data_IF_667328783246
#
_entry.id   IF_667328783246
#
_cell.length_a   1.000
_cell.length_b   1.000
_cell.length_c   1.000
_cell.angle_alpha   90.00
_cell.angle_beta   90.00
_cell.angle_gamma   90.00
#
_symmetry.space_group_name_H-M   'P 1'
#
loop_
_entity.id
_entity.type
_entity.pdbx_description
1 polymer ?
#
# COMPACT_ATOMS: atom_id res chain seq x y z
N UNK A 1 -24.89 -86.10 -28.58
CA UNK A 1 -23.27 -85.13 -28.34
C UNK A 1 -23.68 -84.09 -29.96
N UNK A 2 -22.80 -83.23 -30.04
CA UNK A 2 -22.71 -82.53 -31.23
C UNK A 2 -23.84 -81.49 -32.16
N UNK A 3 -23.97 -80.61 -31.92
CA UNK A 3 -22.66 -78.90 -32.54
C UNK A 3 -23.02 -78.01 -32.14
N UNK A 4 -22.81 -77.08 -31.18
CA UNK A 4 -23.16 -75.77 -30.68
C UNK A 4 -22.13 -75.09 -32.22
N UNK A 5 -22.97 -74.56 -32.95
CA UNK A 5 -22.24 -73.65 -33.77
C UNK A 5 -21.93 -72.39 -33.26
N UNK A 6 -20.28 -72.06 -33.49
CA UNK A 6 -19.71 -71.08 -33.02
C UNK A 6 -20.07 -70.24 -34.18
N UNK A 7 -20.96 -68.72 -33.81
CA UNK A 7 -21.35 -67.89 -35.31
C UNK A 7 -19.88 -66.85 -34.76
N UNK A 8 -18.78 -67.58 -35.96
CA UNK A 8 -17.60 -66.76 -35.93
C UNK A 8 -18.10 -65.31 -36.54
N UNK A 9 -18.59 -64.38 -35.83
CA UNK A 9 -18.25 -62.85 -36.47
C UNK A 9 -16.83 -62.71 -37.10
N UNK A 10 -16.60 -62.19 -38.16
CA UNK A 10 -16.29 -61.95 -38.85
C UNK A 10 -15.58 -60.54 -38.60
N UNK A 11 -14.65 -59.84 -37.94
CA UNK A 11 -14.65 -58.67 -37.43
C UNK A 11 -13.72 -57.80 -39.08
N UNK A 12 -14.65 -57.08 -39.41
CA UNK A 12 -14.76 -56.29 -40.68
C UNK A 12 -13.48 -55.48 -40.41
N UNK A 13 -12.63 -55.59 -41.28
CA UNK A 13 -10.87 -54.94 -41.07
C UNK A 13 -11.42 -53.36 -40.96
N UNK A 14 -12.15 -52.49 -39.74
CA UNK A 14 -11.96 -50.87 -39.95
C UNK A 14 -11.35 -49.86 -38.94
N UNK A 15 -10.28 -50.91 -38.48
CA UNK A 15 -9.18 -50.65 -37.99
C UNK A 15 -8.35 -49.10 -37.64
N UNK A 16 -8.09 -49.17 -38.43
CA UNK A 16 -7.41 -47.99 -39.07
C UNK A 16 -7.78 -46.58 -38.70
N UNK A 17 -9.06 -46.51 -39.57
CA UNK A 17 -9.99 -45.57 -39.35
C UNK A 17 -10.64 -44.81 -38.39
N UNK A 18 -11.51 -45.95 -37.68
CA UNK A 18 -11.77 -45.89 -36.40
C UNK A 18 -10.29 -45.05 -35.24
N UNK A 19 -9.47 -45.87 -35.10
CA UNK A 19 -8.40 -45.49 -34.31
C UNK A 19 -8.20 -43.85 -34.77
N UNK A 20 -7.55 -43.54 -36.21
CA UNK A 20 -7.56 -41.94 -36.41
C UNK A 20 -8.59 -41.09 -36.07
N UNK A 21 -9.62 -41.69 -35.94
CA UNK A 21 -10.90 -40.88 -35.81
C UNK A 21 -10.98 -40.60 -34.08
N UNK A 22 -11.31 -42.04 -33.69
CA UNK A 22 -11.18 -41.60 -31.88
C UNK A 22 -9.74 -40.83 -31.84
N UNK A 23 -8.49 -40.81 -32.21
CA UNK A 23 -7.30 -40.25 -31.64
C UNK A 23 -7.93 -38.57 -32.18
N UNK A 24 -8.22 -38.62 -33.70
CA UNK A 24 -8.36 -37.22 -33.64
C UNK A 24 -9.39 -36.18 -32.34
N UNK A 25 -10.71 -37.68 -32.42
CA UNK A 25 -11.52 -36.71 -31.53
C UNK A 25 -11.02 -36.38 -29.56
N UNK A 26 -10.32 -37.09 -29.39
CA UNK A 26 -9.58 -37.24 -28.39
C UNK A 26 -8.78 -35.84 -28.33
N UNK A 27 -7.89 -35.52 -29.02
CA UNK A 27 -6.93 -34.26 -29.41
C UNK A 27 -7.79 -33.40 -29.33
N UNK A 28 -8.92 -33.09 -30.16
CA UNK A 28 -9.95 -32.07 -29.57
C UNK A 28 -10.87 -31.61 -28.72
N UNK A 29 -10.94 -33.02 -28.11
CA UNK A 29 -11.31 -32.86 -26.16
C UNK A 29 -10.25 -32.44 -25.37
N UNK A 30 -9.11 -33.33 -25.21
CA UNK A 30 -7.99 -32.32 -24.33
C UNK A 30 -7.72 -31.40 -24.88
N UNK A 31 -7.54 -30.70 -26.43
CA UNK A 31 -7.13 -29.49 -26.83
C UNK A 31 -8.13 -28.32 -26.04
N UNK A 32 -9.11 -28.74 -25.87
CA UNK A 32 -10.62 -27.97 -25.50
C UNK A 32 -10.16 -27.69 -24.01
N UNK A 33 -9.91 -29.27 -23.54
CA UNK A 33 -10.13 -28.82 -21.71
C UNK A 33 -8.61 -28.10 -21.36
N UNK A 34 -7.41 -28.10 -22.04
CA UNK A 34 -6.32 -27.53 -21.62
C UNK A 34 -6.23 -25.91 -21.83
N UNK A 35 -7.41 -25.65 -23.05
CA UNK A 35 -7.64 -23.85 -23.44
C UNK A 35 -8.21 -23.62 -22.14
N UNK A 36 -9.42 -23.78 -21.78
CA UNK A 36 -10.40 -23.89 -20.79
C UNK A 36 -9.78 -23.77 -19.41
N UNK A 37 -8.58 -24.93 -19.11
CA UNK A 37 -7.23 -24.91 -17.74
C UNK A 37 -6.72 -23.66 -17.95
N UNK A 38 -5.99 -23.15 -19.32
CA UNK A 38 -5.25 -22.03 -18.87
C UNK A 38 -6.02 -20.71 -18.96
N UNK A 39 -7.33 -20.70 -19.71
CA UNK A 39 -7.85 -19.54 -19.13
C UNK A 39 -8.70 -19.19 -18.11
N UNK A 40 -9.09 -20.37 -17.34
CA UNK A 40 -9.36 -20.43 -15.90
C UNK A 40 -8.25 -20.17 -14.91
N UNK A 41 -6.95 -20.32 -15.20
CA UNK A 41 -5.59 -20.63 -14.30
C UNK A 41 -5.53 -18.80 -14.96
N UNK A 42 -5.49 -18.29 -16.02
CA UNK A 42 -5.33 -16.92 -16.01
C UNK A 42 -5.95 -16.15 -15.11
N UNK A 43 -7.52 -16.46 -15.42
CA UNK A 43 -8.32 -15.62 -14.78
C UNK A 43 -8.32 -15.04 -13.07
N UNK A 44 -8.00 -16.63 -12.77
CA UNK A 44 -7.56 -16.07 -11.36
C UNK A 44 -6.44 -15.82 -10.81
N UNK A 45 -5.07 -15.93 -11.68
CA UNK A 45 -4.02 -15.24 -11.38
C UNK A 45 -4.48 -13.40 -11.26
N UNK A 46 -4.94 -13.11 -11.88
CA UNK A 46 -5.72 -11.52 -12.34
C UNK A 46 -6.75 -11.46 -11.17
N UNK A 47 -7.59 -12.86 -10.72
CA UNK A 47 -8.35 -12.10 -9.76
C UNK A 47 -7.14 -12.01 -8.32
N UNK A 48 -7.07 -13.22 -8.08
CA UNK A 48 -5.78 -13.30 -6.94
C UNK A 48 -4.71 -11.47 -7.03
N UNK A 49 -4.47 -11.21 -7.90
CA UNK A 49 -3.76 -10.02 -7.85
C UNK A 49 -4.36 -8.40 -7.52
N UNK A 50 -5.79 -8.45 -8.10
CA UNK A 50 -6.57 -7.64 -7.66
C UNK A 50 -7.08 -7.42 -6.62
N UNK A 51 -7.01 -8.91 -5.58
CA UNK A 51 -7.26 -8.91 -4.43
C UNK A 51 -5.80 -8.11 -3.46
N UNK A 52 -4.50 -8.42 -3.56
CA UNK A 52 -3.75 -7.92 -3.15
C UNK A 52 -3.31 -6.86 -3.64
N UNK A 53 -4.07 -5.75 -4.55
CA UNK A 53 -3.96 -4.86 -4.59
C UNK A 53 -4.56 -3.83 -4.04
N UNK A 54 -6.07 -4.67 -3.84
CA UNK A 54 -6.45 -4.01 -2.92
C UNK A 54 -6.51 -4.19 -1.00
N UNK A 55 -6.49 -5.15 -0.55
CA UNK A 55 -5.74 -5.26 0.70
C UNK A 55 -4.57 -4.44 0.87
N UNK A 56 -4.11 -3.84 0.11
CA UNK A 56 -2.44 -3.43 0.19
C UNK A 56 -2.79 -2.19 0.31
N UNK A 57 -3.83 -1.41 -0.67
CA UNK A 57 -4.61 -0.41 -0.78
C UNK A 57 -5.27 0.21 0.70
N UNK A 58 -6.00 -0.86 1.02
CA UNK A 58 -6.61 -0.74 2.52
C UNK A 58 -5.83 -0.45 3.59
N UNK A 59 -4.83 -2.15 3.82
CA UNK A 59 -3.70 -1.61 4.79
C UNK A 59 -2.92 -0.19 5.15
N UNK A 60 -2.33 0.21 3.61
CA UNK A 60 -1.52 1.58 3.94
C UNK A 60 -2.55 2.38 4.30
N UNK A 61 -3.81 2.73 3.58
CA UNK A 61 -4.88 3.95 4.16
C UNK A 61 -5.10 3.78 5.66
N UNK A 62 -5.48 2.45 6.35
CA UNK A 62 -5.59 2.24 7.49
C UNK A 62 -4.57 2.91 8.53
N UNK A 63 -3.57 2.13 8.03
CA UNK A 63 -2.07 2.38 8.56
C UNK A 63 -1.76 4.06 8.87
N UNK A 64 -1.79 4.49 7.71
CA UNK A 64 -1.28 5.86 7.66
C UNK A 64 -2.14 6.99 8.23
N UNK A 65 -3.54 6.29 8.07
CA UNK A 65 -4.75 6.98 8.26
C UNK A 65 -5.02 7.10 9.81
N UNK A 66 -4.17 6.05 10.48
CA UNK A 66 -4.90 6.37 12.20
C UNK A 66 -3.47 7.09 12.59
N UNK A 67 -2.66 7.18 11.72
CA UNK A 67 -1.23 7.75 12.56
C UNK A 67 -1.33 9.15 12.25
N UNK A 68 -2.41 9.88 11.34
CA UNK A 68 -2.65 11.16 11.03
C UNK A 68 -3.56 11.30 12.28
N UNK A 69 -4.81 10.58 12.47
CA UNK A 69 -5.62 10.42 13.56
C UNK A 69 -5.02 11.01 14.87
N UNK A 70 -4.08 10.06 15.07
CA UNK A 70 -3.13 10.60 16.04
C UNK A 70 -2.19 11.46 16.12
N UNK A 71 -1.80 11.97 15.01
CA UNK A 71 -1.38 13.57 15.04
C UNK A 71 -1.85 14.65 15.80
N UNK A 72 -0.71 15.02 16.56
CA UNK A 72 -0.97 16.57 17.84
C UNK A 72 -1.28 15.38 19.45
N UNK A 73 -1.79 14.33 19.55
CA UNK A 73 -1.97 13.52 20.83
C UNK A 73 -0.91 13.72 22.01
N UNK A 74 -1.53 14.92 22.68
CA UNK A 74 -0.88 14.73 23.93
C UNK A 74 -1.72 14.97 25.19
N UNK A 75 -0.99 13.65 26.04
CA UNK A 75 -1.87 13.54 26.88
C UNK A 75 -2.45 14.66 28.64
N UNK A 76 -3.85 14.22 28.95
CA UNK A 76 -4.54 15.39 29.30
C UNK A 76 -3.27 16.02 30.51
N UNK A 77 -2.87 15.10 31.41
CA UNK A 77 -1.42 15.62 32.22
C UNK A 77 0.27 16.23 31.96
N UNK A 78 -0.17 16.19 30.70
CA UNK A 78 0.99 16.50 29.76
C UNK A 78 1.36 18.21 30.06
N UNK A 79 2.50 18.19 30.59
CA UNK A 79 3.54 19.24 31.22
C UNK A 79 4.31 20.44 29.92
N UNK A 80 4.20 19.74 29.01
CA UNK A 80 4.77 20.24 27.42
C UNK A 80 4.44 20.24 26.77
N UNK A 81 3.62 21.10 26.10
CA UNK A 81 4.17 20.94 24.33
C UNK A 81 4.72 20.03 23.84
N UNK A 82 4.11 19.68 22.01
CA UNK A 82 4.81 19.48 21.16
C UNK A 82 5.78 20.01 20.83
N UNK A 83 7.16 19.57 20.46
CA UNK A 83 8.48 20.72 19.80
C UNK A 83 8.43 21.63 18.46
N UNK A 84 7.42 20.69 17.78
CA UNK A 84 7.32 21.30 16.21
C UNK A 84 5.69 20.82 15.81
N UNK A 85 5.30 21.43 14.60
CA UNK A 85 3.79 20.83 14.22
C UNK A 85 3.83 19.27 14.19
N UNK A 86 2.03 18.77 14.41
CA UNK A 86 1.87 17.58 14.63
C UNK A 86 2.20 16.74 13.20
N UNK A 87 2.16 17.77 12.02
CA UNK A 87 2.73 17.01 11.22
C UNK A 87 2.97 17.99 10.52
N UNK A 88 3.73 17.24 9.36
CA UNK A 88 4.81 17.27 8.39
C UNK A 88 4.59 17.06 7.01
N UNK A 89 4.93 17.70 6.03
CA UNK A 89 5.02 16.74 4.51
C UNK A 89 6.14 17.09 3.48
N UNK A 90 6.60 16.46 2.79
CA UNK A 90 7.54 16.79 1.84
C UNK A 90 6.51 16.15 0.48
N UNK A 91 6.42 17.15 -0.69
CA UNK A 91 5.99 16.69 -1.92
C UNK A 91 7.35 15.83 -2.71
N UNK A 92 6.43 14.97 -3.25
CA UNK A 92 7.84 14.06 -4.40
C UNK A 92 9.46 13.86 -3.34
N UNK A 93 9.37 13.56 -1.93
CA UNK A 93 10.23 13.37 -1.03
C UNK A 93 9.94 12.97 0.70
N UNK A 94 10.72 12.96 1.00
CA UNK A 94 10.65 12.10 2.10
C UNK A 94 11.26 13.30 3.24
N UNK A 95 10.59 13.50 4.49
CA UNK A 95 10.76 13.89 5.75
C UNK A 95 12.47 13.45 6.50
N UNK A 96 13.20 14.35 6.47
CA UNK A 96 14.65 13.99 6.87
C UNK A 96 15.18 14.68 7.62
N UNK A 97 16.47 14.91 8.56
CA UNK A 97 17.37 15.28 9.34
C UNK A 97 16.43 14.98 11.21
N UNK A 98 17.03 15.92 11.77
CA UNK A 98 16.57 15.99 13.20
C UNK A 98 14.61 16.26 13.64
N UNK A 99 14.30 15.14 14.27
CA UNK A 99 13.08 15.69 14.81
C UNK A 99 11.96 16.72 14.81
N UNK A 100 13.49 17.56 15.49
CA UNK A 100 12.68 19.14 15.85
C UNK A 100 12.44 20.18 14.66
N UNK A 101 13.87 20.04 13.58
CA UNK A 101 13.10 20.64 12.32
C UNK A 101 13.52 19.57 10.88
N UNK A 102 12.48 19.51 10.94
CA UNK A 102 12.47 18.21 9.77
C UNK A 102 12.97 19.37 8.34
N UNK A 103 13.13 18.07 7.50
CA UNK A 103 13.78 18.83 5.66
C UNK A 103 13.30 18.03 4.71
N UNK A 104 13.17 18.04 4.17
CA UNK A 104 12.59 17.58 2.33
C UNK A 104 13.55 16.84 1.87
N UNK A 105 14.08 15.50 1.58
CA UNK A 105 14.86 14.76 0.49
C UNK A 105 14.25 14.20 -0.28
N UNK A 106 14.28 14.52 -1.47
CA UNK A 106 13.95 14.31 -2.62
C UNK A 106 13.43 13.05 -2.93
N UNK A 107 12.94 12.07 -2.91
CA UNK A 107 12.84 10.94 -3.56
C UNK A 107 12.20 10.80 -4.97
N UNK A 108 13.05 10.03 -5.51
CA UNK A 108 13.26 9.36 -7.25
C UNK A 108 11.59 8.07 -7.52
N UNK A 109 11.27 8.10 -6.38
CA UNK A 109 9.73 7.89 -6.60
C UNK A 109 8.56 8.61 -7.03
N UNK A 110 9.48 9.97 -6.80
CA UNK A 110 8.61 10.79 -6.48
C UNK A 110 7.17 10.61 -5.37
N UNK A 111 7.40 10.10 -4.38
CA UNK A 111 6.23 9.26 -3.31
C UNK A 111 6.13 10.80 -2.41
N UNK A 112 5.13 11.12 -2.64
CA UNK A 112 5.33 12.48 -1.40
C UNK A 112 5.69 11.65 -0.08
N UNK A 113 5.65 12.25 1.01
CA UNK A 113 6.47 11.67 2.62
C UNK A 113 5.89 12.20 3.81
N UNK A 114 5.43 11.85 4.80
CA UNK A 114 4.50 12.48 5.94
C UNK A 114 5.63 12.07 7.11
N UNK A 115 5.40 13.33 8.14
CA UNK A 115 6.02 12.58 9.35
C UNK A 115 4.58 13.37 10.64
N UNK A 116 4.37 12.33 11.47
CA UNK A 116 3.28 12.70 11.91
C UNK A 116 4.02 12.65 13.11
N UNK A 117 3.56 13.38 14.21
CA UNK A 117 4.35 13.41 15.65
C UNK A 117 3.05 13.49 17.27
N UNK A 118 3.47 12.53 17.77
CA UNK A 118 2.37 12.95 19.06
C UNK A 118 3.31 12.29 20.37
N UNK A 119 2.29 12.75 21.40
CA UNK A 119 3.22 12.01 22.97
C UNK A 119 2.92 10.86 22.81
N UNK A 120 3.65 9.89 23.23
CA UNK A 120 3.65 8.13 23.57
C UNK A 120 2.89 8.71 25.28
N UNK A 121 2.20 7.27 25.77
CA UNK A 121 2.21 7.02 26.85
C UNK A 121 1.85 5.58 26.94
N UNK A 122 1.42 4.77 28.00
CA UNK A 122 1.12 3.13 28.27
C UNK A 122 -0.02 3.25 27.41
N UNK A 123 -0.94 3.60 26.60
CA UNK A 123 -2.32 3.58 26.33
C UNK A 123 -2.13 3.37 24.86
N UNK A 124 -1.84 5.11 24.53
CA UNK A 124 -1.84 5.21 23.03
C UNK A 124 -0.31 4.77 21.88
N UNK A 125 0.30 4.16 22.51
CA UNK A 125 1.40 3.01 22.09
C UNK A 125 1.46 1.58 23.11
N UNK A 126 1.68 0.48 22.46
CA UNK A 126 1.95 -0.69 22.71
C UNK A 126 3.63 -0.64 23.46
N UNK A 127 3.81 -1.17 25.03
CA UNK A 127 4.55 -0.94 25.56
C UNK A 127 6.08 -1.89 24.98
N UNK A 128 7.47 -1.28 24.99
CA UNK A 128 8.20 -2.37 24.74
C UNK A 128 8.73 -3.29 25.55
N UNK A 129 9.33 -4.01 25.34
CA UNK A 129 9.62 -4.99 26.91
C UNK A 129 10.65 -4.16 28.04
N UNK A 130 11.20 -3.26 27.95
CA UNK A 130 11.92 -1.95 28.99
C UNK A 130 10.31 -1.30 29.45
N UNK A 131 9.41 -1.42 29.37
CA UNK A 131 7.81 -0.50 29.28
C UNK A 131 7.80 1.07 28.97
N UNK A 132 9.18 1.32 28.06
CA UNK A 132 8.90 2.53 27.11
C UNK A 132 7.97 2.36 25.99
N UNK A 133 7.55 3.65 25.66
CA UNK A 133 6.56 3.76 24.71
C UNK A 133 7.02 3.54 23.15
N UNK A 134 6.72 3.31 22.50
CA UNK A 134 6.83 2.96 21.19
C UNK A 134 6.50 3.99 19.77
N UNK A 135 7.58 3.54 18.74
CA UNK A 135 7.45 4.08 17.57
C UNK A 135 6.70 3.11 16.42
N UNK A 136 6.16 3.44 15.10
CA UNK A 136 5.57 2.93 14.08
C UNK A 136 6.15 1.19 13.82
N UNK A 137 7.32 0.77 14.30
CA UNK A 137 7.94 -0.19 14.14
C UNK A 137 8.45 -0.98 15.49
N UNK A 138 7.52 -0.33 16.92
CA UNK A 138 7.52 -0.95 17.99
C UNK A 138 9.05 -1.02 18.80
N UNK A 139 9.98 0.30 18.12
CA UNK A 139 11.07 0.39 18.53
C UNK A 139 11.00 1.33 19.82
N UNK A 140 11.62 1.04 21.13
CA UNK A 140 11.73 2.10 22.26
C UNK A 140 12.42 2.85 22.06
N UNK A 141 11.39 4.76 22.55
CA UNK A 141 11.70 5.70 21.96
C UNK A 141 12.00 6.29 23.40
N UNK A 142 11.25 6.15 24.27
CA UNK A 142 11.35 7.03 25.92
C UNK A 142 10.23 6.46 26.84
N UNK A 143 10.40 7.25 28.26
CA UNK A 143 9.35 6.94 29.11
C UNK A 143 7.86 7.65 28.49
N UNK A 144 6.69 7.60 28.77
CA UNK A 144 5.57 7.47 28.68
C UNK A 144 5.70 9.74 28.77
N UNK A 145 5.08 10.16 27.79
CA UNK A 145 5.48 11.56 27.96
C UNK A 145 6.19 11.97 26.81
N UNK A 146 7.25 10.96 26.48
CA UNK A 146 8.05 11.60 25.05
C UNK A 146 7.26 11.76 23.83
N UNK A 147 8.05 12.26 23.13
CA UNK A 147 7.62 12.68 21.59
C UNK A 147 7.97 11.71 20.60
N UNK A 148 7.02 11.07 19.99
CA UNK A 148 7.10 10.08 19.47
C UNK A 148 7.23 10.79 17.32
N UNK A 149 7.90 10.47 16.63
CA UNK A 149 8.15 10.89 15.35
C UNK A 149 8.10 9.52 14.62
N UNK A 150 7.10 9.65 13.74
CA UNK A 150 7.17 8.55 12.50
C UNK A 150 7.09 9.23 11.32
N UNK A 151 7.95 8.86 10.46
CA UNK A 151 7.51 8.94 9.14
C UNK A 151 7.50 8.05 8.29
N UNK A 152 6.72 8.02 6.82
CA UNK A 152 6.04 7.34 6.21
C UNK A 152 6.56 8.22 4.60
N UNK A 153 6.75 7.22 3.88
CA UNK A 153 7.22 7.36 2.04
C UNK A 153 6.93 6.20 1.69
N UNK A 154 6.53 6.14 0.31
CA UNK A 154 6.84 5.24 -0.62
C UNK A 154 8.13 4.58 -1.44
N UNK A 155 9.06 4.04 -1.72
CA UNK A 155 10.06 3.75 -2.23
C UNK A 155 10.06 2.31 -3.15
N UNK A 156 11.00 2.21 -3.73
CA UNK A 156 11.52 0.73 -4.13
C UNK A 156 12.38 0.01 -3.35
N UNK A 157 12.04 -1.00 -2.81
CA UNK A 157 12.92 -1.99 -1.70
C UNK A 157 14.12 -2.33 -2.81
N UNK A 158 15.04 -2.31 -1.92
CA UNK A 158 16.59 -2.17 -2.65
C UNK A 158 17.11 -3.32 -2.38
N UNK A 159 16.27 -4.80 -2.55
CA UNK A 159 16.68 -6.14 -2.30
C UNK A 159 15.87 -6.35 -3.20
N UNK A 160 14.60 -6.10 -3.73
CA UNK A 160 13.54 -6.25 -4.70
C UNK A 160 13.32 -6.21 -5.47
N UNK A 161 13.46 -4.42 -5.81
CA UNK A 161 13.35 -3.51 -6.54
C UNK A 161 11.67 -3.38 -6.92
N UNK A 162 10.97 -3.41 -5.96
CA UNK A 162 9.47 -4.04 -5.84
C UNK A 162 8.95 -2.74 -4.51
N UNK A 163 7.80 -2.08 -5.16
CA UNK A 163 7.35 -0.72 -4.74
C UNK A 163 6.77 -1.08 -2.74
N UNK A 164 7.67 -0.39 -1.76
CA UNK A 164 6.84 -0.74 -0.73
C UNK A 164 6.87 0.51 0.09
N UNK A 165 5.64 0.97 0.86
CA UNK A 165 5.20 1.92 2.01
C UNK A 165 6.87 1.75 3.37
N UNK A 166 7.57 2.34 3.43
CA UNK A 166 8.30 2.40 4.99
C UNK A 166 7.95 3.30 5.58
N UNK A 167 8.07 2.93 6.63
CA UNK A 167 8.19 4.34 7.93
C UNK A 167 9.41 3.59 8.69
N UNK A 168 9.88 5.08 9.13
CA UNK A 168 11.08 5.22 9.87
C UNK A 168 10.67 6.31 11.39
N UNK A 169 10.54 5.37 12.47
CA UNK A 169 10.36 5.81 13.66
C UNK A 169 11.48 6.32 14.31
N UNK A 170 11.20 7.03 15.62
CA UNK A 170 12.39 8.02 16.39
C UNK A 170 13.06 7.28 17.24
N UNK A 171 12.35 5.93 17.37
CA UNK A 171 13.07 4.69 18.44
C UNK A 171 14.55 4.49 17.69
N UNK A 172 14.66 4.27 16.78
CA UNK A 172 15.96 4.30 16.11
C UNK A 172 16.12 4.84 14.44
N UNK A 173 16.26 6.14 14.65
CA UNK A 173 16.63 7.10 13.41
C UNK A 173 17.21 6.59 12.39
N UNK A 174 16.65 6.62 11.04
CA UNK A 174 17.47 5.87 9.90
C UNK A 174 17.56 4.57 9.38
N UNK A 175 16.75 3.87 10.30
CA UNK A 175 16.32 2.65 9.94
C UNK A 175 15.08 2.21 9.87
N UNK A 176 14.43 2.81 8.44
CA UNK A 176 13.60 2.70 7.90
C UNK A 176 12.93 1.22 7.60
N UNK A 177 12.07 0.50 8.00
CA UNK A 177 11.26 -0.74 7.40
C UNK A 177 9.88 -0.64 6.53
N UNK A 178 9.76 -1.53 5.67
CA UNK A 178 8.70 -2.20 4.86
C UNK A 178 7.67 -1.87 5.43
N UNK A 179 6.32 -2.01 5.69
CA UNK A 179 5.50 -2.11 6.14
C UNK A 179 4.00 -2.85 5.17
N UNK A 180 4.17 -2.25 3.76
CA UNK A 180 3.09 -2.86 3.17
C UNK A 180 3.93 -2.69 1.38
N UNK A 181 3.83 -3.85 0.88
CA UNK A 181 4.00 -3.96 -0.71
C UNK A 181 3.34 -3.65 -1.46
N UNK A 182 3.99 -3.79 -2.59
CA UNK A 182 2.85 -3.27 -3.87
C UNK A 182 3.20 -1.44 -3.69
N UNK A 183 2.60 -0.22 -2.52
CA UNK A 183 2.54 0.84 -2.62
C UNK A 183 3.94 1.26 -3.36
N UNK A 184 3.45 1.81 -4.72
CA UNK A 184 4.30 2.46 -5.43
C UNK A 184 4.46 4.32 -5.08
N UNK A 185 3.39 4.71 -4.45
CA UNK A 185 3.49 5.93 -4.36
C UNK A 185 2.36 6.60 -3.33
N UNK A 186 2.72 7.27 -2.40
CA UNK A 186 1.98 8.12 -1.56
C UNK A 186 1.98 9.72 -2.25
N UNK A 187 0.29 9.89 -2.38
CA UNK A 187 0.20 11.81 -2.34
C UNK A 187 -0.54 12.53 -1.20
N UNK A 188 0.31 13.16 -0.53
CA UNK A 188 -0.48 13.91 0.28
C UNK A 188 -1.22 15.22 0.15
N UNK A 189 -2.14 16.38 0.25
CA UNK A 189 -2.71 16.84 0.44
C UNK A 189 -3.28 17.51 1.95
N UNK A 190 -2.63 18.99 2.12
CA UNK A 190 -3.04 19.36 3.31
C UNK A 190 -4.14 20.50 3.22
N UNK A 191 -5.35 20.50 4.41
CA UNK A 191 -6.55 21.25 4.33
C UNK A 191 -5.82 22.15 5.46
N UNK A 192 -5.78 23.45 5.13
CA UNK A 192 -5.42 24.73 6.70
C UNK A 192 -6.92 25.10 7.30
N UNK A 193 -7.20 25.31 7.94
CA UNK A 193 -8.46 25.69 8.71
C UNK A 193 -8.53 27.25 8.24
N UNK A 194 -10.07 26.94 7.55
CA UNK A 194 -10.69 28.40 6.74
C UNK A 194 -10.22 28.36 5.13
N UNK A 195 -9.04 27.38 4.41
CA UNK A 195 -8.89 26.58 3.55
C UNK A 195 -9.87 26.11 2.66
N UNK A 196 -10.28 27.09 1.12
CA UNK A 196 -10.99 26.41 0.26
C UNK A 196 -10.87 25.41 -0.75
N UNK A 197 -9.39 24.85 -0.70
CA UNK A 197 -8.87 23.56 -1.28
C UNK A 197 -7.56 23.10 -0.24
N UNK A 198 -7.43 21.86 -0.61
CA UNK A 198 -5.78 21.55 -0.05
C UNK A 198 -4.89 21.77 -0.72
N UNK A 199 -3.64 22.06 -0.49
CA UNK A 199 -2.42 22.48 -0.39
C UNK A 199 -1.60 21.25 -0.79
N UNK A 200 -0.49 21.06 -1.47
CA UNK A 200 0.72 20.64 -1.70
C UNK A 200 1.61 20.90 -0.76
N UNK A 201 2.25 19.94 0.11
CA UNK A 201 3.05 20.23 1.30
C UNK A 201 4.32 21.02 0.48
N UNK A 202 4.79 21.52 -0.46
CA UNK A 202 5.40 22.16 -1.17
C UNK A 202 5.08 24.27 -1.11
N UNK A 203 3.36 24.33 -1.29
CA UNK A 203 2.87 25.49 -1.15
C UNK A 203 2.39 26.01 0.53
N UNK A 204 2.76 25.21 1.24
CA UNK A 204 2.93 25.27 2.52
C UNK A 204 4.51 25.86 2.78
N UNK A 205 3.95 27.10 3.92
CA UNK A 205 5.22 27.47 4.92
C UNK A 205 5.12 26.59 5.93
N UNK A 206 6.56 27.53 6.55
CA UNK A 206 6.56 26.41 7.78
C UNK A 206 5.76 27.02 9.50
N UNK A 207 5.05 28.28 9.01
CA UNK A 207 3.89 28.71 10.07
C UNK A 207 2.81 28.05 9.91
N UNK A 208 2.68 27.44 8.61
CA UNK A 208 1.05 27.02 8.34
C UNK A 208 0.76 25.74 8.40
N UNK A 209 1.87 24.95 8.88
CA UNK A 209 1.69 23.52 9.42
C UNK A 209 1.04 23.19 10.77
N UNK A 210 1.28 24.55 11.79
CA UNK A 210 0.28 24.38 12.41
C UNK A 210 -0.75 24.70 12.67
N UNK A 211 -0.76 25.34 11.32
CA UNK A 211 -2.77 25.12 11.13
C UNK A 211 -3.26 24.06 10.56
N UNK A 212 -2.74 23.37 9.92
CA UNK A 212 -3.28 22.03 9.38
C UNK A 212 -4.32 21.56 10.23
N UNK A 213 -5.46 21.12 9.56
CA UNK A 213 -6.63 20.19 10.36
C UNK A 213 -7.04 19.11 9.41
N UNK A 214 -6.65 18.92 7.88
CA UNK A 214 -6.70 17.61 7.40
C UNK A 214 -6.25 17.18 6.65
N UNK A 215 -6.03 15.92 6.09
CA UNK A 215 -4.98 15.70 5.31
C UNK A 215 -5.77 14.74 3.71
N UNK A 216 -6.00 14.75 2.92
CA UNK A 216 -6.54 13.41 1.16
C UNK A 216 -5.14 13.29 1.18
N UNK A 217 -5.06 12.02 1.87
CA UNK A 217 -4.11 10.64 1.51
C UNK A 217 -4.79 9.87 0.71
N UNK A 218 -3.63 9.54 -0.65
CA UNK A 218 -3.90 9.09 -1.69
C UNK A 218 -2.51 7.61 -1.57
N UNK A 219 -3.27 6.61 -1.92
CA UNK A 219 -2.29 4.95 -1.98
C UNK A 219 -2.46 4.84 -3.09
N UNK A 220 -1.60 4.90 -4.13
CA UNK A 220 -1.17 3.74 -5.37
C UNK A 220 -0.15 2.97 -5.38
N UNK A 221 -1.51 1.66 -5.70
CA UNK A 221 -0.67 0.62 -5.41
C UNK A 221 -0.40 -0.17 -7.04
N UNK A 222 0.71 -1.09 -7.07
CA UNK A 222 0.85 -1.80 -8.14
C UNK A 222 1.29 -3.14 -8.49
N UNK A 223 0.58 -3.91 -8.96
CA UNK A 223 0.20 -5.38 -9.09
C UNK A 223 1.30 -5.87 -9.62
N UNK A 224 1.12 -7.48 -9.94
CA UNK A 224 2.09 -7.75 -10.28
C UNK A 224 2.02 -8.00 -12.13
N UNK A 225 3.53 -8.74 -12.99
CA UNK A 225 3.32 -7.79 -14.38
C UNK A 225 2.51 -9.26 -14.96
N UNK A 226 1.48 -8.86 -16.07
CA UNK A 226 0.82 -8.80 -16.65
C UNK A 226 1.24 -8.75 -18.25
N UNK A 227 0.87 -9.53 -19.52
CA UNK A 227 1.31 -8.91 -20.89
C UNK A 227 -0.14 -8.45 -21.14
N UNK A 228 -0.62 -7.42 -20.47
CA UNK A 228 -1.57 -6.38 -20.75
C UNK A 228 -1.39 -4.98 -20.39
N UNK A 229 -1.54 -4.07 -21.47
CA UNK A 229 -1.55 -2.52 -20.83
C UNK A 229 -3.22 -2.37 -19.80
N UNK A 230 -2.68 -2.08 -18.89
CA UNK A 230 -4.32 -1.25 -18.39
C UNK A 230 -4.21 0.18 -18.05
N UNK A 231 -5.27 1.00 -18.62
CA UNK A 231 -5.80 2.22 -17.90
C UNK A 231 -6.02 2.26 -16.06
N UNK A 232 -5.80 2.74 -15.65
CA UNK A 232 -5.29 3.39 -14.41
C UNK A 232 -6.19 4.91 -14.15
N UNK A 233 -6.78 5.19 -13.33
CA UNK A 233 -6.65 6.83 -12.29
C UNK A 233 -5.80 6.98 -11.64
N UNK A 234 -4.62 8.08 -11.64
CA UNK A 234 -3.75 8.09 -10.82
C UNK A 234 -4.40 8.68 -9.54
N UNK A 235 -3.45 9.10 -8.64
CA UNK A 235 -3.95 10.37 -7.31
C UNK A 235 -4.09 11.35 -7.56
N UNK A 236 -3.87 12.03 -8.53
CA UNK A 236 -4.46 13.61 -9.02
C UNK A 236 -5.45 13.61 -9.86
N UNK A 237 -6.19 12.17 -10.30
CA UNK A 237 -7.60 11.79 -10.82
C UNK A 237 -7.01 12.03 -12.29
N UNK A 238 -6.04 11.80 -12.85
CA UNK A 238 -5.70 11.71 -14.41
C UNK A 238 -6.00 10.20 -14.67
N UNK A 239 -6.25 10.11 -15.59
CA UNK A 239 -6.08 8.99 -16.95
C UNK A 239 -4.64 8.25 -17.40
N UNK A 240 -4.12 7.27 -16.56
CA UNK A 240 -2.86 7.06 -17.30
C UNK A 240 -2.74 5.58 -17.15
N UNK A 241 -1.77 5.18 -17.74
CA UNK A 241 -1.37 4.23 -18.83
C UNK A 241 -0.13 3.02 -18.28
N UNK A 242 -0.49 2.31 -17.56
CA UNK A 242 0.90 1.14 -17.39
C UNK A 242 1.25 0.73 -18.54
N UNK A 243 2.66 1.09 -18.94
CA UNK A 243 3.16 0.76 -19.60
C UNK A 243 4.11 -0.72 -19.81
N UNK A 244 4.37 -1.09 -18.26
CA UNK A 244 5.50 -1.94 -17.81
C UNK A 244 4.10 -3.32 -17.83
N UNK A 245 3.25 -3.54 -18.00
CA UNK A 245 1.88 -4.27 -17.81
C UNK A 245 1.89 -4.60 -16.89
N UNK A 246 1.83 -4.01 -15.80
CA UNK A 246 1.41 -3.99 -14.38
C UNK A 246 -0.11 -3.14 -13.89
N UNK A 247 -0.82 -3.62 -13.41
CA UNK A 247 -1.98 -2.99 -13.09
C UNK A 247 -1.93 -2.20 -11.98
N UNK A 248 -2.12 -0.86 -12.02
CA UNK A 248 -2.17 0.08 -10.61
C UNK A 248 -3.56 0.60 -10.33
N UNK A 249 -3.48 0.50 -9.61
CA UNK A 249 -5.35 0.99 -8.80
C UNK A 249 -4.40 2.00 -7.79
N UNK A 250 -5.49 3.03 -7.23
CA UNK A 250 -5.18 4.52 -6.14
C UNK A 250 -6.10 4.07 -5.57
N UNK A 251 -6.37 4.37 -4.30
CA UNK A 251 -6.86 4.37 -3.21
C UNK A 251 -7.32 5.95 -2.63
N UNK A 252 -8.23 6.45 -2.02
CA UNK A 252 -7.90 7.82 -1.32
C UNK A 252 -8.87 7.57 0.29
N UNK A 253 -8.51 8.68 1.18
CA UNK A 253 -8.98 9.00 2.25
C UNK A 253 -8.61 10.00 2.60
N UNK A 254 -9.34 10.36 3.13
CA UNK A 254 -10.22 12.04 3.58
C UNK A 254 -9.87 11.84 5.23
N UNK A 255 -8.52 12.53 5.89
CA UNK A 255 -8.28 12.40 7.17
C UNK A 255 -8.41 13.63 8.21
N UNK A 256 -9.41 13.61 9.12
CA UNK A 256 -9.17 14.40 10.12
C UNK A 256 -7.90 14.49 11.28
N UNK A 257 -7.32 15.63 11.54
CA UNK A 257 -6.37 15.48 12.26
C UNK A 257 -7.40 15.51 13.91
N UNK A 258 -7.54 14.71 14.95
CA UNK A 258 -8.04 14.85 16.36
C UNK A 258 -7.71 16.03 17.12
N UNK A 259 -6.45 16.02 17.21
CA UNK A 259 -5.70 17.26 18.41
C UNK A 259 -5.00 18.37 17.76
N UNK A 260 -6.11 18.92 17.13
CA UNK A 260 -5.20 20.45 16.39
C UNK A 260 -5.88 20.97 17.76
N UNK A 261 -4.57 21.89 18.12
CA UNK A 261 -4.63 23.12 19.29
C UNK A 261 -5.20 24.33 18.30
N UNK A 262 -6.64 24.61 18.94
CA UNK A 262 -7.07 26.05 18.37
C UNK A 262 -6.34 26.94 18.66
N UNK A 263 -5.80 27.75 18.00
CA UNK A 263 -5.15 29.09 18.26
C UNK A 263 -6.13 29.75 18.99
N UNK A 264 -5.94 30.35 20.39
CA UNK A 264 -7.07 31.20 20.98
C UNK A 264 -7.11 32.21 19.92
N UNK A 265 -8.65 32.82 20.03
CA UNK A 265 -9.29 33.50 19.35
C UNK A 265 -9.22 34.89 20.03
#
# INVERSE_FOLDING_TARGET
MNKRRAAVCRQGGHTLLELTIAIALGLVVTLGALSAYRAQRQAFAYASDATRIHEAGMNALMLVGEQIQMAGFVAADARAPLAAPAIFGCTAGRPAGADAVLACESLSSRSDGLAVRYQGDGISTWPATSGQVTDCLGQAVGAAGVEVVNRYHAKASSSTGEPELYCEGSGKVGTAQPLVEGVERLRLRYWIAGAAQALDASALTREQWASVVAVDLCVLVRGATFPRRTRYLDCDGAQAFGADGRARQAFWRHVVLRNVAQAPS
#
